data_IF_074534169368
#
_entry.id   IF_074534169368
#
_cell.length_a   1.000
_cell.length_b   1.000
_cell.length_c   1.000
_cell.angle_alpha   90.00
_cell.angle_beta   90.00
_cell.angle_gamma   90.00
#
_symmetry.space_group_name_H-M   'P 1'
#
loop_
_entity.id
_entity.type
_entity.pdbx_description
1 polymer ?
#
# COMPACT_ATOMS: atom_id res chain seq x y z
N UNK A 1 -61.49 12.24 -47.69
CA UNK A 1 -62.24 12.93 -47.27
C UNK A 1 -62.92 13.14 -45.88
N UNK A 2 -62.07 14.14 -45.02
CA UNK A 2 -62.90 14.35 -43.45
C UNK A 2 -62.61 13.80 -42.72
N UNK A 3 -61.36 13.86 -41.73
CA UNK A 3 -61.73 14.83 -40.26
C UNK A 3 -62.10 14.60 -39.45
N UNK A 4 -61.56 14.66 -38.10
CA UNK A 4 -61.65 15.54 -36.96
C UNK A 4 -61.06 15.56 -36.00
N UNK A 5 -60.16 16.56 -35.64
CA UNK A 5 -59.95 16.84 -34.35
C UNK A 5 -60.51 16.91 -33.06
N UNK A 6 -59.79 16.02 -32.06
CA UNK A 6 -60.30 16.41 -30.82
C UNK A 6 -59.18 16.40 -29.53
N UNK A 7 -58.33 17.77 -29.34
CA UNK A 7 -58.07 17.82 -28.20
C UNK A 7 -58.55 18.00 -26.90
N UNK A 8 -58.13 17.25 -25.83
CA UNK A 8 -58.55 17.34 -24.67
C UNK A 8 -57.41 17.50 -23.66
N UNK A 9 -56.83 18.42 -23.07
CA UNK A 9 -55.62 18.57 -22.33
C UNK A 9 -55.68 18.14 -20.65
N UNK A 10 -54.52 17.79 -20.18
CA UNK A 10 -54.45 18.00 -18.78
C UNK A 10 -53.17 17.46 -17.92
N UNK A 11 -52.40 17.89 -17.71
CA UNK A 11 -51.35 18.36 -16.54
C UNK A 11 -51.27 16.48 -16.23
N UNK A 12 -49.72 16.66 -15.42
CA UNK A 12 -49.05 15.50 -14.44
C UNK A 12 -47.82 15.79 -14.45
N UNK A 13 -47.47 15.74 -13.33
CA UNK A 13 -46.45 15.57 -12.67
C UNK A 13 -45.03 15.64 -12.90
N UNK A 14 -44.32 16.21 -12.00
CA UNK A 14 -42.86 16.26 -11.40
C UNK A 14 -41.77 15.68 -11.74
N UNK A 15 -40.92 16.85 -13.04
CA UNK A 15 -39.82 16.30 -13.23
C UNK A 15 -38.55 16.53 -11.70
N UNK A 16 -38.24 15.28 -11.26
CA UNK A 16 -37.24 15.27 -9.98
C UNK A 16 -35.75 15.61 -10.95
N UNK A 17 -35.47 16.77 -10.40
CA UNK A 17 -34.28 17.20 -10.68
C UNK A 17 -32.92 15.82 -10.12
N UNK A 18 -32.61 15.37 -11.46
CA UNK A 18 -31.71 14.10 -10.59
C UNK A 18 -30.12 15.59 -10.28
N UNK A 19 -29.68 15.19 -9.17
CA UNK A 19 -28.47 15.61 -8.62
C UNK A 19 -27.53 14.48 -9.05
N UNK A 20 -27.04 14.70 -10.09
CA UNK A 20 -26.12 13.82 -10.99
C UNK A 20 -24.56 13.90 -9.64
N UNK A 21 -24.77 13.29 -8.95
CA UNK A 21 -23.59 13.09 -7.60
C UNK A 21 -22.52 12.59 -8.27
N UNK A 22 -21.29 13.56 -9.14
CA UNK A 22 -20.31 13.23 -9.31
C UNK A 22 -19.65 11.92 -8.81
N UNK A 23 -18.94 10.92 -8.99
CA UNK A 23 -18.83 10.02 -8.47
C UNK A 23 -17.03 10.22 -8.12
N UNK A 24 -17.03 10.41 -6.59
CA UNK A 24 -15.43 10.91 -6.19
C UNK A 24 -14.67 10.29 -6.31
N UNK A 25 -13.25 10.46 -7.23
CA UNK A 25 -13.01 9.53 -7.84
C UNK A 25 -12.23 8.98 -6.24
N UNK A 26 -12.17 7.64 -6.39
CA UNK A 26 -10.70 7.47 -5.04
C UNK A 26 -9.72 8.08 -5.61
N UNK A 27 -8.95 8.83 -4.67
CA UNK A 27 -7.37 9.37 -4.39
C UNK A 27 -6.72 8.49 -5.87
N UNK A 28 -6.27 9.18 -7.03
CA UNK A 28 -5.11 8.53 -7.42
C UNK A 28 -4.36 7.87 -6.89
N UNK A 29 -3.76 6.68 -6.43
CA UNK A 29 -3.14 6.61 -5.59
C UNK A 29 -1.81 6.54 -6.67
N UNK A 30 -1.26 7.87 -6.35
CA UNK A 30 0.07 8.27 -7.32
C UNK A 30 1.32 7.13 -7.12
N UNK A 31 1.00 6.08 -8.11
CA UNK A 31 1.01 4.76 -8.42
C UNK A 31 2.59 4.63 -9.22
N UNK A 32 3.69 5.70 -8.62
CA UNK A 32 5.10 5.51 -9.32
C UNK A 32 5.85 5.20 -7.90
N UNK A 33 5.79 3.59 -7.54
CA UNK A 33 7.27 3.24 -7.09
C UNK A 33 7.86 3.21 -7.78
N UNK A 34 9.31 3.82 -7.39
CA UNK A 34 10.50 3.86 -8.30
C UNK A 34 11.08 2.90 -8.37
N UNK A 35 10.66 1.78 -7.62
CA UNK A 35 11.23 0.39 -7.46
C UNK A 35 11.34 -0.48 -8.43
N UNK A 36 12.57 -0.99 -8.83
CA UNK A 36 12.70 -1.19 -10.26
C UNK A 36 12.89 -3.05 -9.79
N UNK A 37 13.43 -3.39 -8.69
CA UNK A 37 13.79 -4.68 -8.38
C UNK A 37 13.88 -4.75 -7.15
N UNK A 38 13.55 -5.89 -6.34
CA UNK A 38 13.63 -6.30 -4.83
C UNK A 38 13.42 -7.37 -4.51
N UNK A 39 14.73 -7.34 -3.75
CA UNK A 39 15.44 -9.06 -3.36
C UNK A 39 15.84 -9.33 -2.39
N UNK A 40 16.18 -10.59 -1.61
CA UNK A 40 16.80 -10.72 -0.61
C UNK A 40 16.13 -10.37 0.80
N UNK A 41 14.35 -10.19 0.55
CA UNK A 41 13.34 -10.12 1.67
C UNK A 41 13.92 -11.21 3.18
N UNK A 42 13.58 -10.29 3.92
CA UNK A 42 13.70 -11.79 5.30
C UNK A 42 12.42 -10.47 6.18
N UNK A 43 11.43 -11.52 6.82
CA UNK A 43 10.62 -10.97 8.28
C UNK A 43 11.29 -12.09 9.44
N UNK A 44 11.16 -11.53 10.63
CA UNK A 44 11.64 -12.04 12.18
C UNK A 44 11.10 -11.58 13.29
N UNK A 45 10.39 -12.20 14.05
CA UNK A 45 10.06 -11.57 15.31
C UNK A 45 11.34 -11.86 15.71
N UNK A 46 11.59 -10.95 16.68
CA UNK A 46 13.21 -11.00 17.98
C UNK A 46 12.31 -11.26 18.91
N UNK A 47 12.15 -12.41 19.58
CA UNK A 47 11.71 -12.57 21.43
C UNK A 47 12.50 -12.42 22.17
N UNK A 48 13.40 -11.35 22.40
CA UNK A 48 13.77 -11.00 23.78
C UNK A 48 13.94 -12.06 24.69
N UNK A 49 14.28 -12.61 25.26
CA UNK A 49 13.62 -13.28 26.72
C UNK A 49 14.13 -12.36 28.45
N UNK A 50 13.08 -12.12 28.61
CA UNK A 50 12.84 -11.53 29.96
C UNK A 50 11.77 -10.72 30.87
N UNK A 51 11.59 -10.41 31.70
CA UNK A 51 10.38 -10.03 31.88
C UNK A 51 10.27 -8.49 31.63
N UNK A 52 9.04 -8.38 30.86
CA UNK A 52 8.36 -7.01 30.00
C UNK A 52 9.23 -6.93 28.84
N UNK A 53 10.19 -7.64 28.10
CA UNK A 53 10.85 -8.09 26.89
C UNK A 53 9.61 -7.46 25.71
N UNK A 54 9.62 -6.50 25.07
CA UNK A 54 8.65 -6.50 23.63
C UNK A 54 9.39 -7.23 22.56
N UNK A 55 8.53 -7.96 22.26
CA UNK A 55 8.69 -8.45 20.43
C UNK A 55 8.81 -7.54 19.66
N UNK A 56 9.86 -7.45 18.71
CA UNK A 56 9.62 -6.91 17.82
C UNK A 56 9.69 -7.74 16.23
N UNK A 57 9.47 -6.93 15.29
CA UNK A 57 8.97 -7.08 14.14
C UNK A 57 10.59 -6.44 13.16
N UNK A 58 11.04 -7.60 12.58
CA UNK A 58 12.08 -6.87 12.22
C UNK A 58 12.08 -7.37 10.63
N UNK A 59 12.08 -6.39 9.80
CA UNK A 59 11.91 -6.88 8.15
C UNK A 59 13.10 -5.96 6.88
N UNK A 60 13.94 -7.29 6.38
CA UNK A 60 14.95 -6.49 5.99
C UNK A 60 14.85 -7.01 4.55
N UNK A 61 15.84 -6.35 3.73
CA UNK A 61 15.82 -6.31 1.93
C UNK A 61 16.47 -5.36 1.31
N UNK A 62 16.09 -5.67 -0.09
CA UNK A 62 17.14 -5.12 -1.10
C UNK A 62 16.12 -4.61 -2.12
N UNK A 63 16.40 -3.26 -2.27
CA UNK A 63 15.33 -2.68 -3.35
C UNK A 63 16.62 -1.91 -4.60
N UNK A 64 16.50 -1.80 -5.90
CA UNK A 64 16.69 -1.43 -6.99
C UNK A 64 16.20 -0.03 -7.55
N UNK A 65 16.62 0.74 -7.47
CA UNK A 65 16.41 2.33 -7.52
C UNK A 65 17.55 2.69 -9.08
N UNK A 66 16.50 3.62 -10.07
CA UNK A 66 17.15 3.75 -11.21
C UNK A 66 18.03 5.08 -10.85
N UNK A 67 18.59 5.63 -10.05
CA UNK A 67 19.89 6.39 -9.99
C UNK A 67 20.36 6.04 -8.76
N UNK A 68 21.65 6.40 -7.80
CA UNK A 68 22.17 7.00 -6.80
C UNK A 68 21.68 7.84 -5.88
N UNK A 69 21.51 8.13 -4.29
CA UNK A 69 21.21 8.88 -3.56
C UNK A 69 19.52 9.05 -3.23
N UNK A 70 18.86 7.67 -3.46
CA UNK A 70 17.80 7.11 -2.97
C UNK A 70 17.82 7.26 -1.28
N UNK A 71 16.26 8.21 -0.23
CA UNK A 71 16.25 7.65 0.80
C UNK A 71 14.71 6.74 0.45
N UNK A 72 15.52 5.75 0.87
CA UNK A 72 14.78 4.26 1.17
C UNK A 72 14.32 3.95 2.56
N UNK A 73 12.85 4.30 2.73
CA UNK A 73 12.54 4.15 4.18
C UNK A 73 11.33 2.71 4.11
N UNK A 74 11.76 1.93 5.54
CA UNK A 74 10.26 1.07 5.60
C UNK A 74 9.49 1.11 6.44
N UNK A 75 7.83 1.07 6.42
CA UNK A 75 7.05 1.89 7.79
C UNK A 75 5.81 0.91 7.66
N UNK A 76 5.46 0.70 9.41
CA UNK A 76 4.57 -0.62 9.13
C UNK A 76 2.87 0.76 8.41
N UNK A 77 2.34 -0.70 7.18
CA UNK A 77 1.09 -0.12 7.25
C UNK A 77 0.21 -1.25 7.42
N UNK A 78 -1.10 -1.37 6.84
CA UNK A 78 -2.12 -1.90 7.50
C UNK A 78 -1.75 -3.37 7.37
N UNK A 79 -2.56 -3.71 8.95
CA UNK A 79 -2.83 -5.14 9.48
C UNK A 79 -4.01 -5.48 9.41
N UNK A 80 -4.45 -6.99 8.41
CA UNK A 80 -5.28 -7.73 8.63
C UNK A 80 -5.88 -7.78 10.21
N UNK A 81 -7.35 -7.43 10.24
CA UNK A 81 -7.64 -7.84 11.33
C UNK A 81 -8.10 -8.73 12.28
N UNK A 82 -7.38 -9.85 11.71
CA UNK A 82 -7.32 -11.99 11.84
C UNK A 82 -6.55 -11.92 13.34
N UNK A 83 -6.84 -13.05 13.89
CA UNK A 83 -6.21 -13.43 14.85
C UNK A 83 -4.75 -13.85 14.63
N UNK A 84 -4.23 -14.28 13.03
CA UNK A 84 -3.16 -14.76 12.90
C UNK A 84 -2.52 -13.47 11.72
N UNK A 85 -2.33 -12.25 11.77
CA UNK A 85 -2.69 -11.16 11.11
C UNK A 85 -1.61 -10.76 10.10
N UNK A 86 -2.12 -10.57 8.59
CA UNK A 86 -0.81 -10.03 7.59
C UNK A 86 -0.78 -8.87 8.01
N UNK A 87 0.40 -8.46 8.31
CA UNK A 87 1.02 -7.27 8.15
C UNK A 87 2.12 -6.76 6.90
N UNK A 88 1.41 -5.49 6.52
CA UNK A 88 2.03 -4.37 4.98
C UNK A 88 3.66 -4.08 5.99
N UNK A 89 4.25 -3.74 4.93
CA UNK A 89 5.72 -3.20 5.35
C UNK A 89 5.43 -2.28 3.90
N UNK A 90 5.55 -1.20 4.20
CA UNK A 90 5.51 0.20 2.71
C UNK A 90 7.19 0.53 2.35
N UNK A 91 7.32 0.24 1.41
CA UNK A 91 8.54 0.77 0.82
C UNK A 91 8.42 2.30 0.80
N UNK A 92 8.78 3.61 0.95
CA UNK A 92 9.04 4.34 0.68
C UNK A 92 10.48 4.89 0.33
N UNK A 93 10.75 5.40 -1.38
CA UNK A 93 11.80 5.83 -1.92
C UNK A 93 11.54 7.31 -2.15
N UNK A 94 12.05 8.01 -1.77
CA UNK A 94 12.45 9.81 -2.23
C UNK A 94 13.91 10.33 -2.74
N UNK A 95 13.19 10.29 -4.50
CA UNK A 95 14.56 10.79 -5.30
C UNK A 95 15.36 12.20 -4.56
N UNK A 96 16.45 11.55 -5.27
CA UNK A 96 17.49 12.56 -4.62
C UNK A 96 17.27 14.27 -5.43
N UNK A 97 18.02 15.07 -5.25
CA UNK A 97 17.92 16.48 -5.60
C UNK A 97 19.03 16.84 -6.89
N UNK A 98 18.93 17.73 -7.72
CA UNK A 98 20.07 17.78 -8.79
C UNK A 98 20.28 17.19 -9.75
N UNK A 99 21.68 16.80 -10.32
CA UNK A 99 22.36 16.08 -11.48
C UNK A 99 22.88 14.94 -10.84
N UNK A 100 21.98 13.56 -11.09
CA UNK A 100 22.71 12.58 -10.37
C UNK A 100 23.06 11.50 -11.72
N UNK A 101 24.03 10.60 -11.69
CA UNK A 101 23.99 9.71 -12.86
C UNK A 101 23.06 8.62 -13.42
N UNK A 102 22.34 8.18 -14.37
CA UNK A 102 21.18 7.04 -14.64
C UNK A 102 22.28 5.91 -13.88
N UNK A 103 22.21 5.34 -13.10
CA UNK A 103 22.77 4.08 -12.91
C UNK A 103 22.20 3.51 -12.00
N UNK A 104 21.43 1.57 -11.92
CA UNK A 104 20.57 1.74 -11.48
C UNK A 104 21.29 0.72 -10.08
N UNK A 105 21.05 1.49 -8.88
CA UNK A 105 21.37 1.40 -7.83
C UNK A 105 20.91 0.20 -6.74
N UNK A 106 21.58 -0.63 -5.97
CA UNK A 106 20.78 -1.21 -4.54
C UNK A 106 20.66 -0.43 -3.80
N UNK A 107 19.87 -0.77 -2.73
CA UNK A 107 20.09 0.00 -1.43
C UNK A 107 19.07 -1.18 -0.45
N UNK A 108 19.94 -0.62 0.64
CA UNK A 108 19.01 -1.78 1.48
C UNK A 108 18.03 -1.09 2.51
N UNK A 109 17.05 -1.82 2.75
CA UNK A 109 16.28 -1.19 3.27
C UNK A 109 15.46 -2.18 4.81
N UNK A 110 15.10 -1.40 5.75
CA UNK A 110 14.94 -2.08 7.07
C UNK A 110 13.96 -1.30 7.86
N UNK A 111 12.84 -2.42 8.30
CA UNK A 111 12.22 -1.86 9.98
C UNK A 111 12.25 -2.71 11.08
N UNK A 112 12.04 -2.01 11.89
CA UNK A 112 12.44 -2.23 13.31
C UNK A 112 11.13 -1.84 14.06
N UNK A 113 10.31 -2.46 14.40
CA UNK A 113 9.22 -2.05 15.38
C UNK A 113 8.51 -2.93 16.34
N UNK A 114 7.45 -2.80 16.92
CA UNK A 114 6.66 -3.62 17.65
C UNK A 114 5.81 -4.25 16.76
N UNK A 115 6.19 -5.72 17.35
CA UNK A 115 5.34 -7.29 16.83
C UNK A 115 4.21 -6.56 17.39
N UNK A 116 2.86 -7.22 16.63
CA UNK A 116 1.61 -6.54 16.81
C UNK A 116 0.81 -8.10 17.53
N UNK A 117 1.40 -9.15 17.04
CA UNK A 117 0.96 -10.95 16.70
C UNK A 117 2.06 -11.44 17.33
N UNK A 118 1.77 -12.51 18.09
CA UNK A 118 2.74 -13.26 18.21
C UNK A 118 3.10 -14.48 17.11
N UNK A 119 2.34 -14.76 15.87
CA UNK A 119 2.58 -15.19 14.75
C UNK A 119 1.58 -14.52 13.51
N UNK A 120 2.67 -14.26 12.76
CA UNK A 120 1.81 -13.83 11.50
C UNK A 120 1.43 -14.97 10.09
N UNK A 121 0.27 -14.90 9.50
CA UNK A 121 0.62 -15.50 8.52
C UNK A 121 1.59 -14.91 7.24
N UNK A 122 1.58 -14.03 7.16
CA UNK A 122 2.60 -13.50 6.30
C UNK A 122 2.83 -11.70 6.76
N UNK A 123 4.06 -11.30 5.88
CA UNK A 123 4.39 -10.05 5.81
C UNK A 123 4.35 -9.84 4.46
N UNK A 124 3.51 -8.58 4.07
CA UNK A 124 3.44 -8.03 2.37
C UNK A 124 4.24 -6.77 2.14
N UNK A 125 5.61 -6.59 1.68
CA UNK A 125 6.17 -5.72 1.55
C UNK A 125 5.60 -5.33 -0.09
N UNK A 126 5.08 -3.66 0.61
CA UNK A 126 4.25 -2.99 -0.59
C UNK A 126 5.22 -2.09 -1.15
N UNK A 127 5.04 -1.29 -1.99
CA UNK A 127 5.87 0.02 -2.44
C UNK A 127 4.17 0.76 -3.16
N UNK A 128 3.73 1.58 -3.05
CA UNK A 128 2.26 2.12 -3.32
C UNK A 128 1.77 1.12 -3.71
N UNK A 129 1.00 0.88 -4.97
CA UNK A 129 -0.10 -0.24 -4.89
C UNK A 129 0.65 -1.59 -5.39
N UNK A 130 1.98 -1.78 -5.68
CA UNK A 130 2.63 -2.85 -5.87
C UNK A 130 3.03 -3.57 -4.68
N UNK A 131 3.07 -4.75 -4.75
CA UNK A 131 3.43 -5.89 -3.99
C UNK A 131 4.60 -6.30 -4.20
N UNK A 132 5.84 -5.76 -3.76
CA UNK A 132 7.29 -6.41 -4.05
C UNK A 132 7.79 -7.81 -3.68
N UNK A 133 7.10 -8.34 -2.37
CA UNK A 133 7.27 -9.52 -1.77
C UNK A 133 6.58 -9.85 -0.58
N UNK A 134 6.09 -11.48 -0.33
CA UNK A 134 5.35 -12.01 0.75
C UNK A 134 6.10 -12.84 1.42
N UNK A 135 6.24 -12.87 2.46
CA UNK A 135 7.26 -13.49 3.45
C UNK A 135 6.57 -14.12 4.39
N UNK A 136 6.83 -15.39 4.67
CA UNK A 136 7.09 -15.84 6.10
C UNK A 136 8.00 -15.61 7.21
N UNK A 137 6.99 -15.31 8.16
CA UNK A 137 7.78 -14.98 9.75
C UNK A 137 8.58 -15.99 10.51
N UNK A 138 9.40 -15.79 10.28
CA UNK A 138 10.25 -17.14 11.69
C UNK A 138 9.94 -16.32 12.72
N UNK A 139 10.37 -16.46 13.80
CA UNK A 139 11.02 -16.40 15.23
C UNK A 139 12.47 -16.89 15.76
N UNK A 140 12.92 -15.63 16.27
CA UNK A 140 14.43 -15.80 16.68
C UNK A 140 13.97 -15.39 18.13
N UNK A 141 14.87 -16.96 18.86
CA UNK A 141 14.96 -16.84 20.68
C UNK A 141 16.20 -16.13 20.66
#
# INVERSE_FOLDING_TARGET
MRALCFAISLAGLASACQTTSAPSAPPEQTSNCPVIDARNWSAHINAMPGPNAQRTLIVTGEVDLPTPGYAVTLTAGAADRSAIPVQQIIVSATRPTGIVPQIVTTFSARYDGPAIAQHYRAVRVMCGAQQLAELDVTVAH
#
